data_IF_989321023928
#
_entry.id   IF_989321023928
#
_cell.length_a   1.000
_cell.length_b   1.000
_cell.length_c   1.000
_cell.angle_alpha   90.00
_cell.angle_beta   90.00
_cell.angle_gamma   90.00
#
_symmetry.space_group_name_H-M   'P 1'
#
loop_
_entity.id
_entity.type
_entity.pdbx_description
1 polymer ?
#
# COMPACT_ATOMS: atom_id res chain seq x y z
N UNK A 1 33.07 -9.23 -62.83
CA UNK A 1 32.04 -10.14 -62.18
C UNK A 1 32.28 -10.62 -60.85
N UNK A 2 33.70 -10.00 -60.95
CA UNK A 2 34.73 -10.46 -59.42
C UNK A 2 34.56 -9.86 -58.33
N UNK A 3 34.25 -7.98 -59.05
CA UNK A 3 34.41 -7.16 -58.42
C UNK A 3 33.15 -6.85 -57.95
N UNK A 4 32.06 -6.89 -58.34
CA UNK A 4 30.57 -6.67 -58.04
C UNK A 4 30.23 -7.48 -56.61
N UNK A 5 30.74 -8.81 -56.53
CA UNK A 5 30.69 -10.17 -55.79
C UNK A 5 30.87 -9.33 -54.06
N UNK A 6 32.74 -8.67 -54.41
CA UNK A 6 33.07 -8.10 -53.23
C UNK A 6 32.45 -6.72 -52.44
N UNK A 7 31.61 -6.57 -53.56
CA UNK A 7 31.36 -4.77 -53.05
C UNK A 7 30.08 -5.17 -52.30
N UNK A 8 28.86 -6.00 -52.65
CA UNK A 8 27.77 -6.69 -52.25
C UNK A 8 28.51 -7.31 -50.55
N UNK A 9 28.99 -8.60 -50.75
CA UNK A 9 29.66 -8.81 -49.45
C UNK A 9 30.12 -7.80 -48.46
N UNK A 10 30.69 -6.84 -48.71
CA UNK A 10 31.25 -5.54 -47.48
C UNK A 10 30.08 -5.09 -47.32
N UNK A 11 29.18 -4.44 -47.97
CA UNK A 11 27.51 -3.91 -47.96
C UNK A 11 26.72 -5.01 -46.93
N UNK A 12 27.05 -6.16 -46.99
CA UNK A 12 26.29 -7.13 -46.39
C UNK A 12 26.83 -7.35 -44.66
N UNK A 13 27.94 -7.08 -44.98
CA UNK A 13 28.87 -7.50 -43.31
C UNK A 13 28.64 -6.02 -42.91
N UNK A 14 28.72 -4.97 -43.45
CA UNK A 14 28.21 -3.85 -42.56
C UNK A 14 26.80 -3.31 -42.15
N UNK A 15 25.66 -3.92 -43.17
CA UNK A 15 24.39 -3.59 -42.24
C UNK A 15 24.24 -5.16 -40.85
N UNK A 16 24.92 -6.20 -41.15
CA UNK A 16 24.56 -7.58 -40.27
C UNK A 16 25.78 -6.77 -38.93
N UNK A 17 26.57 -5.99 -38.98
CA UNK A 17 27.49 -5.46 -37.87
C UNK A 17 26.88 -3.82 -37.49
N UNK A 18 25.97 -3.42 -37.99
CA UNK A 18 25.51 -2.53 -37.87
C UNK A 18 24.12 -2.65 -36.92
N UNK A 19 23.12 -3.46 -37.73
CA UNK A 19 22.11 -4.44 -37.03
C UNK A 19 22.69 -5.14 -35.74
N UNK A 20 23.98 -5.98 -35.72
CA UNK A 20 24.14 -6.32 -33.98
C UNK A 20 24.88 -5.35 -33.13
N UNK A 21 24.97 -4.17 -33.59
CA UNK A 21 25.42 -3.20 -32.66
C UNK A 21 23.90 -2.10 -32.05
N UNK A 22 22.96 -2.18 -32.99
CA UNK A 22 21.72 -1.50 -32.91
C UNK A 22 20.82 -2.87 -31.72
N UNK A 23 20.98 -4.12 -31.83
CA UNK A 23 20.50 -5.33 -31.09
C UNK A 23 21.30 -5.42 -30.34
N UNK A 24 22.71 -4.95 -29.54
CA UNK A 24 23.22 -4.71 -28.57
C UNK A 24 22.54 -3.57 -27.78
N UNK A 25 22.87 -2.60 -28.43
CA UNK A 25 22.07 -1.01 -28.09
C UNK A 25 20.43 -1.20 -27.13
N UNK A 26 19.94 -2.01 -27.50
CA UNK A 26 18.67 -2.28 -27.49
C UNK A 26 18.32 -3.29 -26.36
N UNK A 27 19.21 -4.11 -25.35
CA UNK A 27 19.36 -5.03 -24.67
C UNK A 27 19.59 -4.44 -23.48
N UNK A 28 20.30 -3.51 -23.18
CA UNK A 28 20.29 -2.15 -22.15
C UNK A 28 18.63 -2.08 -21.59
N UNK A 29 17.97 -3.38 -21.11
CA UNK A 29 16.71 -2.88 -20.57
C UNK A 29 17.10 -2.70 -19.35
N UNK A 30 17.41 -1.01 -18.92
CA UNK A 30 16.74 -0.68 -17.99
C UNK A 30 16.21 -1.37 -16.77
N UNK A 31 16.30 -2.49 -16.65
CA UNK A 31 15.88 -2.80 -15.25
C UNK A 31 16.16 -2.15 -14.15
N UNK A 32 15.13 -0.82 -13.91
CA UNK A 32 15.02 -0.10 -12.93
C UNK A 32 15.42 -0.52 -11.73
N UNK A 33 16.70 -0.49 -11.14
CA UNK A 33 16.73 -1.31 -9.80
C UNK A 33 16.16 -1.00 -9.10
N UNK A 34 15.41 -1.96 -8.73
CA UNK A 34 14.48 -1.55 -7.38
C UNK A 34 15.41 -1.14 -6.09
N UNK A 35 14.97 -0.02 -5.87
CA UNK A 35 16.27 1.03 -4.92
C UNK A 35 15.51 0.15 -3.79
N UNK A 36 15.16 -0.74 -3.13
CA UNK A 36 15.47 -1.61 -1.96
C UNK A 36 15.98 -2.17 -1.46
N UNK A 37 16.72 -1.51 -0.52
CA UNK A 37 18.08 -2.22 0.14
C UNK A 37 17.12 -3.36 1.29
N UNK A 38 17.52 -4.33 1.37
CA UNK A 38 17.21 -5.47 2.51
C UNK A 38 17.69 -4.91 3.59
N UNK A 39 17.31 -4.81 4.92
CA UNK A 39 17.68 -4.68 6.13
C UNK A 39 17.59 -5.82 6.64
N UNK A 40 16.44 -6.61 6.64
CA UNK A 40 16.18 -8.09 7.52
C UNK A 40 15.73 -8.95 6.52
N UNK A 41 16.09 -9.92 6.00
CA UNK A 41 15.94 -11.18 5.80
C UNK A 41 15.16 -11.88 6.41
N UNK A 42 13.46 -12.23 6.05
CA UNK A 42 12.91 -13.30 6.59
C UNK A 42 12.10 -14.27 6.34
N UNK A 43 12.65 -14.50 5.12
CA UNK A 43 12.36 -15.83 4.77
C UNK A 43 13.16 -16.96 5.26
N UNK A 44 12.67 -18.11 5.10
CA UNK A 44 12.42 -19.21 6.08
C UNK A 44 11.17 -19.88 6.60
N UNK A 45 11.95 -20.52 7.33
CA UNK A 45 10.67 -20.93 8.66
C UNK A 45 9.77 -19.51 9.59
N UNK A 46 8.07 -20.01 8.99
CA UNK A 46 7.79 -19.26 9.88
C UNK A 46 6.75 -20.05 10.57
N UNK A 47 6.05 -19.71 12.13
CA UNK A 47 5.14 -20.50 12.44
C UNK A 47 4.09 -20.46 11.73
N UNK A 48 2.81 -21.40 11.65
CA UNK A 48 1.61 -22.13 10.95
C UNK A 48 0.66 -22.33 11.50
N UNK A 49 -0.81 -22.64 11.25
CA UNK A 49 -1.86 -22.97 12.08
C UNK A 49 -3.03 -22.71 11.45
N UNK A 50 -3.63 -23.69 10.73
CA UNK A 50 -5.05 -23.77 10.26
C UNK A 50 -6.04 -23.04 11.00
N UNK A 51 -7.04 -22.51 10.23
CA UNK A 51 -8.42 -21.66 10.51
C UNK A 51 -8.15 -20.41 11.11
N UNK A 52 -9.11 -20.21 11.78
CA UNK A 52 -9.49 -18.60 11.96
C UNK A 52 -9.45 -18.37 13.54
N UNK A 53 -8.71 -17.75 14.57
CA UNK A 53 -8.87 -17.14 15.93
C UNK A 53 -8.36 -15.34 15.24
N UNK A 54 -8.70 -14.41 15.52
CA UNK A 54 -8.05 -13.22 15.40
C UNK A 54 -7.10 -12.75 16.91
N UNK A 55 -7.16 -13.51 17.90
CA UNK A 55 -6.70 -13.72 18.82
C UNK A 55 -4.94 -13.73 18.63
N UNK A 56 -5.07 -14.73 17.56
CA UNK A 56 -3.57 -15.23 16.78
C UNK A 56 -2.75 -13.83 16.66
N UNK A 57 -3.40 -12.52 16.21
CA UNK A 57 -2.68 -11.14 16.37
C UNK A 57 -1.56 -10.96 17.13
N UNK A 58 -2.37 -11.08 18.53
CA UNK A 58 -1.82 -10.75 19.64
C UNK A 58 -0.50 -11.57 20.08
N UNK A 59 0.64 -10.14 20.42
CA UNK A 59 2.01 -10.63 20.66
C UNK A 59 2.21 -11.13 21.83
N UNK A 60 1.18 -11.92 22.96
CA UNK A 60 0.85 -12.27 24.02
C UNK A 60 0.45 -13.86 23.67
N UNK A 61 0.10 -13.99 22.40
CA UNK A 61 -0.38 -15.40 22.06
C UNK A 61 0.57 -16.35 21.61
N UNK A 62 0.75 -17.57 22.81
CA UNK A 62 1.38 -18.28 22.40
C UNK A 62 1.18 -19.55 21.42
N UNK A 63 2.33 -19.28 20.55
CA UNK A 63 2.60 -20.43 19.25
C UNK A 63 3.76 -21.48 18.88
N UNK A 64 4.01 -21.90 19.94
CA UNK A 64 4.78 -22.71 20.42
C UNK A 64 4.19 -24.00 20.03
N UNK A 65 3.41 -24.26 19.94
CA UNK A 65 3.09 -25.52 19.44
C UNK A 65 2.36 -25.37 18.03
N UNK A 66 2.33 -24.50 17.22
CA UNK A 66 2.34 -23.87 15.91
C UNK A 66 3.05 -25.18 15.14
N UNK A 67 3.16 -25.87 14.05
CA UNK A 67 3.71 -26.29 13.11
C UNK A 67 4.74 -25.07 12.47
N UNK A 68 5.47 -25.20 11.35
CA UNK A 68 6.17 -24.85 10.73
C UNK A 68 6.08 -24.63 8.94
N UNK A 69 6.16 -24.08 8.56
CA UNK A 69 6.14 -23.64 6.77
C UNK A 69 7.47 -22.53 6.53
N UNK A 70 7.69 -23.48 5.31
CA UNK A 70 8.90 -22.26 4.66
C UNK A 70 8.08 -20.81 4.12
N UNK A 71 8.80 -19.55 3.74
CA UNK A 71 8.07 -18.89 3.59
C UNK A 71 8.87 -18.20 2.30
N UNK A 72 9.08 -17.76 1.29
CA UNK A 72 7.94 -18.07 0.62
C UNK A 72 7.38 -18.84 -0.05
N UNK A 73 6.60 -19.97 0.29
CA UNK A 73 6.54 -20.78 -0.32
C UNK A 73 4.19 -21.35 -0.51
N UNK A 74 3.71 -21.81 -1.15
CA UNK A 74 1.97 -22.36 -1.20
C UNK A 74 2.53 -23.34 0.27
N UNK A 75 0.92 -23.62 0.96
CA UNK A 75 1.57 -24.30 1.80
C UNK A 75 1.10 -25.46 1.26
N UNK A 76 0.29 -25.68 0.05
CA UNK A 76 0.11 -27.11 -0.47
C UNK A 76 1.56 -28.20 -0.40
N UNK A 77 2.50 -27.29 -0.81
CA UNK A 77 3.93 -27.84 -0.73
C UNK A 77 4.84 -27.82 0.36
N UNK A 78 4.05 -27.28 1.80
CA UNK A 78 4.69 -27.06 2.90
C UNK A 78 3.65 -28.66 4.09
N UNK A 79 3.12 -29.30 3.65
CA UNK A 79 2.45 -30.03 3.63
C UNK A 79 0.93 -30.12 4.05
N UNK A 80 0.16 -29.12 3.20
CA UNK A 80 -0.89 -28.80 3.55
C UNK A 80 -1.94 -29.02 2.16
N UNK A 81 -1.70 -29.90 1.52
CA UNK A 81 -2.36 -29.92 0.00
C UNK A 81 -4.10 -29.68 -0.19
N UNK A 82 -4.53 -28.93 -0.73
CA UNK A 82 -6.18 -28.95 -0.89
C UNK A 82 -6.38 -28.58 0.05
N UNK A 83 -5.60 -27.38 0.61
CA UNK A 83 -6.41 -26.86 1.64
C UNK A 83 -6.39 -25.41 1.63
N UNK A 84 -8.27 -25.15 1.55
CA UNK A 84 -8.28 -24.10 1.46
C UNK A 84 -9.14 -23.31 2.77
N UNK A 85 -9.03 -22.01 2.79
CA UNK A 85 -9.53 -21.36 4.08
C UNK A 85 -8.93 -20.55 4.80
N UNK A 86 -8.86 -20.17 5.53
CA UNK A 86 -8.17 -19.43 6.72
C UNK A 86 -6.85 -20.11 7.39
N UNK A 87 -5.76 -19.59 7.36
CA UNK A 87 -4.66 -19.74 8.05
C UNK A 87 -3.97 -18.58 8.43
N UNK A 88 -3.13 -18.46 9.76
CA UNK A 88 -2.48 -17.86 10.37
C UNK A 88 -0.43 -18.41 10.25
N UNK A 89 0.39 -16.95 9.63
CA UNK A 89 1.80 -17.03 9.99
C UNK A 89 1.92 -16.00 11.05
N UNK A 90 3.09 -16.32 11.72
CA UNK A 90 3.92 -15.68 12.67
C UNK A 90 5.50 -16.11 12.63
N UNK A 91 5.94 -14.71 12.76
CA UNK A 91 7.28 -14.55 12.73
C UNK A 91 7.96 -13.62 13.88
N UNK A 92 8.47 -14.46 14.39
CA UNK A 92 9.35 -13.45 15.42
C UNK A 92 10.90 -13.10 15.06
N UNK A 93 11.06 -11.57 15.60
CA UNK A 93 12.33 -11.38 14.69
C UNK A 93 13.20 -10.35 15.77
N UNK A 94 13.86 -9.90 15.69
CA UNK A 94 14.70 -8.83 16.59
C UNK A 94 15.13 -7.57 15.36
N UNK A 95 15.11 -6.25 15.74
CA UNK A 95 16.20 -5.46 14.62
C UNK A 95 17.45 -5.31 14.70
N UNK A 96 17.77 -5.53 13.16
CA UNK A 96 19.40 -5.22 13.46
C UNK A 96 19.83 -3.92 14.05
N UNK A 97 20.75 -3.72 14.55
CA UNK A 97 21.47 -2.98 15.36
C UNK A 97 21.50 -1.28 14.32
N UNK A 98 21.42 -0.42 14.39
CA UNK A 98 21.01 0.61 13.27
C UNK A 98 19.97 0.84 12.72
N UNK A 99 19.22 0.08 12.44
CA UNK A 99 17.59 0.01 11.72
C UNK A 99 16.81 0.96 12.56
N UNK A 100 16.80 1.24 13.78
CA UNK A 100 15.65 1.99 14.79
C UNK A 100 15.51 3.32 14.26
N UNK A 101 16.63 4.20 13.15
CA UNK A 101 16.79 5.54 12.57
C UNK A 101 16.00 5.33 11.27
N UNK A 102 15.83 4.37 10.74
CA UNK A 102 15.46 3.95 9.12
C UNK A 102 13.86 3.92 8.92
N UNK A 103 13.49 4.87 7.52
CA UNK A 103 11.97 4.33 7.38
C UNK A 103 12.32 2.69 6.57
N UNK A 104 11.23 1.72 7.42
CA UNK A 104 11.14 0.69 7.39
C UNK A 104 10.14 0.43 6.78
N UNK A 105 9.98 -0.95 5.57
CA UNK A 105 8.34 -1.38 4.50
C UNK A 105 8.56 -2.94 5.27
N UNK A 106 7.36 -3.14 5.12
CA UNK A 106 7.62 -4.58 5.21
C UNK A 106 6.97 -5.46 3.74
N UNK A 107 8.20 -6.47 3.30
CA UNK A 107 7.62 -7.00 2.18
C UNK A 107 7.07 -8.32 2.36
N UNK A 108 6.38 -8.79 1.91
CA UNK A 108 5.95 -9.80 2.47
C UNK A 108 5.43 -10.71 0.55
N UNK A 109 5.99 -10.50 -0.33
CA UNK A 109 5.75 -10.78 -1.78
C UNK A 109 4.29 -11.02 -2.06
N UNK A 110 4.16 -11.86 -3.05
CA UNK A 110 2.04 -11.93 -3.23
C UNK A 110 1.90 -13.19 -2.12
N UNK A 111 0.92 -12.48 -1.97
CA UNK A 111 -0.07 -13.58 -0.96
C UNK A 111 -1.21 -14.13 -1.53
N UNK A 112 -2.05 -15.50 -1.75
CA UNK A 112 -3.13 -15.92 -1.92
C UNK A 112 -3.64 -16.49 -1.06
N UNK A 113 -5.15 -15.33 -1.00
CA UNK A 113 -5.62 -15.01 -1.99
C UNK A 113 -5.50 -13.49 -1.28
N UNK A 114 -6.08 -13.16 0.30
CA UNK A 114 -6.22 -12.37 1.01
C UNK A 114 -5.50 -12.27 2.10
N UNK A 115 -5.15 -11.17 2.42
CA UNK A 115 -4.38 -11.19 4.32
C UNK A 115 -4.60 -10.14 4.55
N UNK A 116 -4.99 -10.24 5.89
CA UNK A 116 -4.58 -9.40 7.08
C UNK A 116 -2.78 -9.57 7.44
N UNK A 117 -1.89 -7.87 7.53
CA UNK A 117 -0.98 -7.89 8.21
C UNK A 117 -0.90 -7.22 9.77
N UNK A 118 -0.32 -8.07 10.47
CA UNK A 118 -0.27 -7.41 11.81
C UNK A 118 1.41 -7.36 12.46
N UNK A 119 1.65 -6.21 13.08
CA UNK A 119 2.68 -5.72 13.67
C UNK A 119 2.84 -5.66 15.09
N UNK A 120 3.12 -6.58 15.60
CA UNK A 120 2.86 -6.48 17.45
C UNK A 120 1.53 -6.35 17.96
N UNK A 121 0.81 -6.58 17.25
CA UNK A 121 -0.58 -7.01 17.49
C UNK A 121 -1.74 -6.24 16.81
N UNK A 122 -1.05 -4.93 16.50
CA UNK A 122 -1.32 -3.82 15.26
C UNK A 122 -1.57 -3.93 14.06
N UNK A 123 -2.51 -3.83 13.50
CA UNK A 123 -2.99 -3.85 11.73
C UNK A 123 -1.96 -3.15 11.05
N UNK A 124 -1.19 -3.33 10.38
CA UNK A 124 -0.39 -2.38 9.09
C UNK A 124 -0.98 -2.28 7.86
N UNK A 125 -1.88 -3.79 7.65
CA UNK A 125 -2.16 -3.63 6.21
C UNK A 125 -3.26 -4.74 5.61
N UNK A 126 -4.03 -4.34 4.99
CA UNK A 126 -5.24 -5.50 4.17
C UNK A 126 -4.88 -5.56 2.49
N UNK A 127 -4.61 -6.92 2.30
CA UNK A 127 -4.98 -6.88 0.80
C UNK A 127 -6.11 -7.90 -0.01
N UNK A 128 -6.89 -7.48 -0.44
CA UNK A 128 -8.16 -7.96 -1.09
C UNK A 128 -9.46 -7.58 -0.37
N UNK A 129 -10.34 -8.55 -0.43
CA UNK A 129 -11.39 -8.30 0.31
C UNK A 129 -12.52 -10.24 1.14
N UNK A 130 -11.78 -10.15 2.50
CA UNK A 130 -12.41 -11.46 3.17
C UNK A 130 -14.19 -11.64 2.45
N UNK A 131 -14.48 -13.05 2.81
CA UNK A 131 -16.15 -13.34 2.77
C UNK A 131 -16.69 -12.28 3.48
N UNK A 132 -18.17 -12.19 3.23
CA UNK A 132 -18.87 -12.84 1.66
C UNK A 132 -18.53 -11.49 0.73
N UNK A 133 -17.85 -10.82 0.92
CA UNK A 133 -17.84 -10.38 -0.50
C UNK A 133 -16.13 -10.05 -0.89
N UNK A 134 -16.27 -11.22 -1.32
CA UNK A 134 -14.59 -12.27 -1.96
C UNK A 134 -13.92 -11.30 -2.93
N UNK A 135 -12.82 -10.38 -2.70
CA UNK A 135 -12.11 -10.34 -4.07
C UNK A 135 -10.28 -10.65 -3.92
N UNK A 136 -9.88 -11.58 -4.45
CA UNK A 136 -8.96 -11.83 -4.79
C UNK A 136 -7.71 -10.66 -4.62
N UNK A 137 -6.13 -11.15 -4.22
CA UNK A 137 -5.51 -9.75 -4.22
C UNK A 137 -4.08 -10.98 -4.90
N UNK A 138 -4.15 -12.37 -5.08
CA UNK A 138 -3.22 -12.61 -5.23
C UNK A 138 -1.85 -12.46 -6.28
N UNK A 139 -2.16 -11.82 -6.49
CA UNK A 139 -1.09 -10.64 -7.95
C UNK A 139 -0.31 -9.65 -7.28
N UNK A 140 -1.02 -8.85 -6.34
CA UNK A 140 -0.35 -8.09 -5.14
C UNK A 140 1.01 -8.29 -4.71
N UNK A 141 1.74 -7.74 -5.06
CA UNK A 141 2.95 -7.38 -4.28
C UNK A 141 2.43 -6.59 -2.20
N UNK A 142 2.97 -7.09 -1.89
CA UNK A 142 2.33 -6.51 0.11
C UNK A 142 3.26 -6.09 -0.24
N UNK A 143 3.29 -4.31 0.45
CA UNK A 143 4.59 -3.62 0.44
C UNK A 143 3.80 -3.09 2.07
N UNK A 144 4.06 -2.96 2.94
CA UNK A 144 3.58 -2.20 4.28
C UNK A 144 4.61 -0.90 4.65
N UNK A 145 4.00 0.28 4.87
CA UNK A 145 5.16 1.06 5.40
C UNK A 145 4.74 0.61 7.18
N UNK A 146 6.37 0.47 7.88
CA UNK A 146 6.10 0.22 9.22
C UNK A 146 6.54 1.23 10.11
N UNK A 147 5.40 1.71 11.00
CA UNK A 147 5.20 2.97 11.90
C UNK A 147 6.60 2.38 13.02
N UNK A 148 7.21 3.41 12.97
CA UNK A 148 8.53 3.37 14.32
C UNK A 148 7.60 3.22 15.53
N UNK A 149 6.75 3.67 16.36
CA UNK A 149 6.16 3.25 17.22
C UNK A 149 5.39 1.87 17.51
N UNK A 150 5.44 1.05 16.61
CA UNK A 150 4.90 0.09 16.56
C UNK A 150 6.36 -1.18 17.16
N UNK A 151 7.27 -1.03 16.52
CA UNK A 151 8.84 -1.65 16.91
C UNK A 151 9.09 -1.00 18.42
N UNK A 152 9.41 -2.76 18.83
CA UNK A 152 9.97 -2.90 19.81
C UNK A 152 11.89 -2.91 19.10
N UNK A 153 12.50 -1.52 19.58
CA UNK A 153 13.57 -1.61 19.08
C UNK A 153 14.40 -2.94 19.76
N UNK A 154 14.64 -2.84 21.36
CA UNK A 154 15.37 -3.50 21.73
C UNK A 154 14.81 -5.21 22.37
N UNK A 155 14.10 -5.02 21.98
CA UNK A 155 13.21 -6.86 22.38
C UNK A 155 12.98 -7.26 20.90
N UNK A 156 12.42 -8.39 21.41
CA UNK A 156 11.58 -8.97 19.99
C UNK A 156 10.27 -8.75 19.34
N UNK A 157 10.12 -8.62 18.37
CA UNK A 157 8.78 -8.31 17.56
C UNK A 157 7.91 -9.48 16.58
N UNK A 158 7.03 -9.40 16.61
CA UNK A 158 5.99 -10.17 16.13
C UNK A 158 5.40 -10.05 14.64
N UNK A 159 5.60 -10.38 13.47
CA UNK A 159 4.18 -10.62 12.79
C UNK A 159 3.76 -11.31 12.39
N UNK A 160 2.20 -11.37 12.47
CA UNK A 160 0.98 -11.91 12.30
C UNK A 160 0.55 -11.41 10.77
N UNK A 161 0.21 -12.42 9.89
CA UNK A 161 -0.19 -12.85 8.82
C UNK A 161 -1.76 -13.44 9.10
N UNK A 162 -2.87 -12.77 8.84
CA UNK A 162 -4.10 -14.11 8.23
C UNK A 162 -4.10 -14.06 7.28
N UNK A 163 -4.40 -15.39 6.77
CA UNK A 163 -4.32 -15.46 5.06
C UNK A 163 -6.31 -15.70 5.01
N UNK A 164 -6.47 -15.66 3.95
CA UNK A 164 -7.58 -16.52 3.27
C UNK A 164 -7.53 -16.84 2.15
N UNK A 165 -7.61 -17.96 1.42
CA UNK A 165 -7.76 -18.64 0.29
C UNK A 165 -8.83 -19.33 -0.33
N UNK A 166 -9.23 -18.92 -1.58
CA UNK A 166 -10.66 -19.73 -1.92
C UNK A 166 -10.63 -21.28 -2.81
N UNK A 167 -9.17 -21.35 -3.41
CA UNK A 167 -8.73 -22.31 -4.16
C UNK A 167 -7.61 -22.19 -4.53
N UNK A 168 -7.33 -23.74 -4.92
CA UNK A 168 -5.66 -23.63 -5.61
C UNK A 168 -4.63 -23.45 -4.40
N UNK A 169 -3.66 -22.42 -4.51
CA UNK A 169 -2.68 -22.32 -3.57
C UNK A 169 -2.67 -21.39 -3.17
N UNK A 170 -2.45 -21.51 -1.70
CA UNK A 170 -2.42 -20.53 -0.75
C UNK A 170 -0.96 -20.18 0.10
N UNK A 171 -1.71 -18.79 0.70
CA UNK A 171 -0.29 -18.65 1.31
C UNK A 171 0.43 -16.95 0.88
N UNK A 172 1.65 -17.48 1.47
CA UNK A 172 2.43 -17.03 1.22
C UNK A 172 3.51 -17.30 0.16
N UNK A 173 3.43 -16.84 -1.72
CA UNK A 173 3.70 -17.58 -2.08
C UNK A 173 4.56 -17.54 -2.94
N UNK A 174 5.22 -16.47 -2.99
CA UNK A 174 6.24 -15.91 -3.76
C UNK A 174 6.69 -14.09 -3.14
N UNK A 175 7.89 -14.22 -3.63
CA UNK A 175 8.71 -12.77 -3.89
C UNK A 175 9.31 -12.40 -2.59
N UNK A 176 9.93 -11.01 -2.12
CA UNK A 176 11.00 -10.83 -1.08
C UNK A 176 10.01 -10.27 -0.12
N UNK A 177 10.75 -11.36 1.14
CA UNK A 177 10.24 -11.08 2.38
C UNK A 177 11.29 -10.71 3.77
N UNK A 178 10.74 -9.55 3.96
CA UNK A 178 11.86 -9.03 5.21
C UNK A 178 11.05 -7.79 4.77
N UNK A 179 12.55 -7.10 6.17
CA UNK A 179 12.32 -5.48 6.12
C UNK A 179 13.26 -5.18 5.26
N UNK A 180 12.81 -3.79 4.54
CA UNK A 180 13.20 -3.08 3.55
C UNK A 180 13.23 -1.48 4.16
N UNK A 181 14.33 -0.93 3.61
CA UNK A 181 14.31 0.64 3.42
C UNK A 181 14.43 0.78 1.52
N UNK A 182 13.94 2.37 1.52
CA UNK A 182 14.04 2.86 0.12
C UNK A 182 13.79 4.09 -0.20
N UNK A 183 14.82 4.96 -0.45
CA UNK A 183 14.81 5.99 -0.81
C UNK A 183 14.23 6.64 -1.42
N UNK A 184 13.60 5.74 -2.53
CA UNK A 184 12.45 6.31 -3.84
C UNK A 184 11.12 6.10 -3.81
N UNK A 185 10.65 5.55 -2.23
CA UNK A 185 9.53 5.39 -1.79
C UNK A 185 9.25 6.27 -1.32
N UNK A 186 8.09 7.01 -1.79
CA UNK A 186 7.30 8.44 -0.66
C UNK A 186 7.15 7.86 0.64
N UNK A 187 7.82 8.09 1.52
CA UNK A 187 7.41 7.76 3.32
C UNK A 187 6.52 9.15 3.52
N UNK A 188 5.78 9.16 3.89
CA UNK A 188 5.35 10.05 5.44
C UNK A 188 6.52 10.26 6.53
N UNK A 189 6.66 12.01 7.06
CA UNK A 189 7.32 12.02 8.41
C UNK A 189 5.94 11.16 9.60
N UNK A 190 4.51 11.77 8.97
CA UNK A 190 3.77 11.06 10.08
C UNK A 190 2.96 10.33 9.06
N UNK A 191 3.17 9.18 9.70
CA UNK A 191 1.94 8.35 8.49
C UNK A 191 0.88 8.40 9.73
N UNK A 192 -0.51 8.24 8.44
CA UNK A 192 -1.96 7.52 9.03
C UNK A 192 -2.29 6.84 8.74
N UNK A 193 -1.44 5.95 8.12
CA UNK A 193 -1.46 4.38 8.23
C UNK A 193 -2.17 3.61 9.38
N UNK A 194 -3.21 2.97 9.37
CA UNK A 194 -3.97 2.56 10.48
C UNK A 194 -5.40 3.00 11.07
N UNK A 195 -5.80 2.19 12.34
CA UNK A 195 -6.81 3.03 12.81
C UNK A 195 -7.56 4.27 12.31
N UNK A 196 -8.44 4.38 12.19
CA UNK A 196 -9.79 5.90 11.68
C UNK A 196 -10.51 5.65 12.46
N UNK A 197 -11.16 6.58 13.09
CA UNK A 197 -12.81 6.89 13.36
C UNK A 197 -13.32 7.08 12.15
N UNK A 198 -14.71 5.85 11.88
CA UNK A 198 -15.24 5.96 10.68
C UNK A 198 -16.92 5.77 10.93
N UNK A 199 -17.25 6.80 10.33
CA UNK A 199 -19.05 6.69 10.62
C UNK A 199 -19.62 7.42 8.81
N UNK A 200 -20.78 6.62 8.54
CA UNK A 200 -21.44 6.62 7.64
C UNK A 200 -22.85 7.45 8.11
N UNK A 201 -22.75 7.94 6.83
CA UNK A 201 -23.60 9.38 6.58
C UNK A 201 -22.65 10.63 6.07
N UNK A 202 -23.34 11.48 6.77
CA UNK A 202 -23.13 12.92 6.22
C UNK A 202 -24.02 14.28 7.90
N UNK A 203 -22.50 15.09 8.21
CA UNK A 203 -22.67 16.21 8.76
C UNK A 203 -21.82 16.81 8.63
N UNK A 204 -22.00 18.20 8.41
CA UNK A 204 -20.79 19.49 9.07
C UNK A 204 -20.31 19.38 10.17
N UNK A 205 -21.43 19.08 11.26
CA UNK A 205 -20.49 19.42 12.21
C UNK A 205 -19.53 18.48 12.57
N UNK A 206 -19.12 17.14 12.22
CA UNK A 206 -18.08 16.07 11.81
C UNK A 206 -16.90 17.00 11.49
N UNK A 207 -16.91 18.37 11.44
CA UNK A 207 -15.92 18.79 10.48
C UNK A 207 -14.98 19.57 12.12
N UNK A 208 -15.66 19.86 13.17
CA UNK A 208 -15.58 20.76 14.16
C UNK A 208 -14.44 19.50 14.87
N UNK A 209 -13.31 19.91 15.60
CA UNK A 209 -12.58 19.17 16.16
C UNK A 209 -12.63 19.18 17.10
N UNK A 210 -13.54 19.47 17.57
CA UNK A 210 -14.32 19.72 19.36
C UNK A 210 -15.19 18.73 19.40
N UNK A 211 -15.80 17.98 18.15
CA UNK A 211 -16.96 17.04 18.18
C UNK A 211 -16.08 16.02 18.46
N UNK A 212 -17.59 15.26 19.70
CA UNK A 212 -17.22 14.11 20.51
C UNK A 212 -17.58 12.78 19.47
N UNK A 213 -16.43 12.09 18.81
CA UNK A 213 -16.40 10.94 18.22
C UNK A 213 -16.55 9.41 18.60
N UNK A 214 -16.14 9.55 19.82
CA UNK A 214 -15.54 8.48 20.72
C UNK A 214 -16.80 7.38 20.37
N UNK A 215 -17.58 7.76 19.82
CA UNK A 215 -18.92 6.36 19.70
C UNK A 215 -18.90 6.22 18.37
N UNK A 216 -17.61 6.38 17.25
CA UNK A 216 -17.49 6.42 15.73
C UNK A 216 -17.32 4.70 16.07
N UNK A 217 -17.62 4.06 15.03
CA UNK A 217 -16.64 2.85 14.87
C UNK A 217 -15.24 3.24 14.15
N UNK A 218 -14.19 2.18 14.15
CA UNK A 218 -12.91 1.90 13.74
C UNK A 218 -12.89 0.87 12.83
N UNK A 219 -12.06 1.70 11.46
CA UNK A 219 -11.78 1.25 10.24
C UNK A 219 -10.19 1.38 9.79
N UNK A 220 -9.92 0.60 9.48
CA UNK A 220 -7.90 0.55 8.95
C UNK A 220 -8.01 1.32 7.58
N UNK A 221 -7.08 2.56 7.52
CA UNK A 221 -6.65 2.88 6.03
C UNK A 221 -5.60 2.98 5.93
N UNK A 222 -4.55 2.94 4.30
CA UNK A 222 -5.80 2.53 3.90
C UNK A 222 -6.15 0.82 3.46
N UNK A 223 -7.47 0.85 3.05
CA UNK A 223 -8.13 0.07 2.69
C UNK A 223 -9.66 0.34 2.18
N UNK A 224 -10.34 -0.86 1.70
CA UNK A 224 -11.82 -0.44 1.01
C UNK A 224 -12.49 -0.98 2.70
N UNK A 225 -13.44 0.12 2.39
CA UNK A 225 -14.66 -0.25 3.51
C UNK A 225 -15.57 -1.02 3.24
N UNK A 226 -15.33 -1.75 2.27
CA UNK A 226 -16.47 -2.47 1.93
C UNK A 226 -15.73 -4.17 2.52
N UNK A 227 -14.60 -4.37 2.79
CA UNK A 227 -13.63 -5.89 3.63
C UNK A 227 -13.76 -5.71 4.92
N UNK A 228 -14.39 -4.42 5.57
CA UNK A 228 -14.08 -3.87 7.17
C UNK A 228 -15.29 -3.82 7.56
N UNK A 229 -16.85 -4.14 7.23
CA UNK A 229 -18.05 -4.25 7.90
C UNK A 229 -19.30 -3.40 7.27
N UNK A 230 -18.75 -3.32 6.17
CA UNK A 230 -20.11 -2.12 5.18
C UNK A 230 -19.93 -2.90 4.13
N UNK A 231 -20.05 -3.91 3.79
CA UNK A 231 -20.26 -4.57 2.13
C UNK A 231 -21.72 -3.99 1.39
N UNK A 232 -20.51 -3.53 0.30
CA UNK A 232 -21.69 -2.58 -0.64
C UNK A 232 -22.31 -1.40 -0.18
N UNK A 233 -21.81 -0.80 1.01
CA UNK A 233 -22.12 0.18 1.28
C UNK A 233 -22.00 1.66 0.13
N UNK A 234 -22.55 2.05 -0.64
CA UNK A 234 -22.64 3.21 -1.29
C UNK A 234 -23.08 4.45 -0.82
N UNK A 235 -22.15 5.95 -1.16
CA UNK A 235 -23.13 6.84 -0.21
C UNK A 235 -21.84 7.57 0.22
N UNK A 236 -21.91 8.55 1.23
CA UNK A 236 -21.49 9.43 1.99
C UNK A 236 -20.70 8.79 3.08
N UNK A 237 -19.71 9.32 3.52
CA UNK A 237 -19.01 8.61 4.99
C UNK A 237 -18.08 9.27 5.14
N UNK A 238 -17.55 9.56 6.44
CA UNK A 238 -16.65 10.61 7.05
C UNK A 238 -15.40 9.51 8.14
N UNK A 239 -14.24 9.73 7.71
CA UNK A 239 -12.87 9.36 8.28
C UNK A 239 -12.68 10.27 9.42
N UNK A 240 -12.09 10.45 10.61
CA UNK A 240 -11.43 11.26 11.45
C UNK A 240 -10.28 10.88 11.84
N UNK A 241 -9.00 11.74 11.96
CA UNK A 241 -7.84 10.70 12.89
C UNK A 241 -7.65 11.64 13.92
N UNK A 242 -7.12 11.32 14.95
CA UNK A 242 -6.69 12.06 15.98
C UNK A 242 -5.28 11.93 15.94
N UNK A 243 -4.37 13.25 15.56
CA UNK A 243 -2.44 12.96 15.42
C UNK A 243 -1.58 14.01 15.90
N UNK A 244 -0.76 13.42 16.11
CA UNK A 244 0.26 14.72 16.91
C UNK A 244 1.13 14.84 15.60
N UNK A 245 2.51 16.03 15.60
CA UNK A 245 3.19 16.22 14.40
C UNK A 245 4.23 16.43 15.67
N UNK A 246 5.75 15.98 14.93
CA UNK A 246 6.78 16.49 15.40
C UNK A 246 7.29 17.75 15.67
N UNK A 247 8.04 18.72 16.92
CA UNK A 247 8.11 19.97 17.09
C UNK A 247 8.91 20.00 15.51
N UNK A 248 9.13 19.56 14.72
CA UNK A 248 10.28 19.86 13.78
C UNK A 248 9.34 20.48 12.46
N UNK A 249 8.04 20.08 12.55
CA UNK A 249 6.84 20.00 11.31
C UNK A 249 5.93 21.39 11.83
N UNK A 250 6.34 22.15 13.57
CA UNK A 250 5.37 23.07 13.48
C UNK A 250 5.77 24.45 12.67
N UNK A 251 5.24 24.99 12.39
CA UNK A 251 5.20 26.09 11.31
C UNK A 251 5.64 25.65 9.95
N UNK A 252 6.02 24.70 9.36
CA UNK A 252 6.14 24.44 8.26
C UNK A 252 4.78 24.05 7.24
N UNK A 253 5.67 25.07 6.49
CA UNK A 253 4.15 24.17 5.21
C UNK A 253 4.68 22.75 4.54
N UNK A 254 3.39 21.79 5.19
CA UNK A 254 3.46 20.64 4.93
C UNK A 254 2.51 20.30 3.49
N UNK A 255 2.40 18.57 3.18
CA UNK A 255 1.22 18.13 2.27
C UNK A 255 0.78 16.70 2.85
N UNK A 256 -0.10 17.20 3.20
CA UNK A 256 -1.14 15.86 3.02
C UNK A 256 -1.54 15.40 1.76
N UNK A 257 -1.13 14.05 2.59
CA UNK A 257 -1.15 12.57 1.76
C UNK A 257 -2.21 12.20 1.91
N UNK A 258 -3.39 11.28 1.25
CA UNK A 258 -4.21 10.88 1.47
C UNK A 258 -4.37 9.50 0.00
N UNK A 259 -3.21 9.14 -0.44
CA UNK A 259 -2.94 8.06 -1.54
C UNK A 259 -4.54 8.34 -2.42
N UNK A 260 -5.11 7.42 -2.97
CA UNK A 260 -6.70 7.62 -3.49
C UNK A 260 -7.65 7.10 -2.72
N UNK A 261 -8.56 7.94 -2.97
CA UNK A 261 -9.69 7.69 -2.57
C UNK A 261 -11.12 7.25 -3.85
N UNK A 262 -11.96 6.50 -3.35
CA UNK A 262 -13.25 6.32 -4.58
C UNK A 262 -14.19 7.01 -3.67
N UNK A 263 -14.82 7.74 -4.54
CA UNK A 263 -14.38 8.71 -5.52
C UNK A 263 -14.35 9.89 -5.39
N UNK A 264 -15.27 10.82 -4.67
CA UNK A 264 -14.79 12.15 -4.15
C UNK A 264 -14.67 12.18 -2.57
N UNK A 265 -13.91 13.25 -2.13
CA UNK A 265 -13.54 13.61 -1.18
C UNK A 265 -13.55 15.00 -0.53
N UNK A 266 -13.60 15.76 0.51
CA UNK A 266 -13.57 16.91 0.93
C UNK A 266 -12.80 16.95 2.30
N UNK A 267 -11.48 17.22 2.40
CA UNK A 267 -10.51 17.30 3.33
C UNK A 267 -10.29 18.58 4.42
N UNK A 268 -10.53 18.15 5.59
CA UNK A 268 -10.19 19.38 7.37
C UNK A 268 -9.03 18.87 7.76
N UNK A 269 -8.20 19.81 8.09
CA UNK A 269 -7.51 19.62 9.36
C UNK A 269 -8.08 20.75 10.37
N UNK A 270 -7.98 20.06 11.26
CA UNK A 270 -8.89 21.37 12.47
C UNK A 270 -9.88 22.46 12.21
N UNK A 271 -10.71 21.72 11.61
CA UNK A 271 -12.05 22.06 10.77
C UNK A 271 -12.17 23.43 9.81
N UNK A 272 -10.40 23.79 9.07
CA UNK A 272 -10.31 24.19 8.13
C UNK A 272 -10.00 23.47 6.86
N UNK A 273 -11.17 23.46 5.71
CA UNK A 273 -10.58 22.55 4.50
C UNK A 273 -9.63 22.91 4.29
N UNK A 274 -8.63 21.88 3.63
CA UNK A 274 -7.16 22.07 2.94
C UNK A 274 -6.89 21.43 1.73
N UNK A 275 -8.31 20.90 1.27
CA UNK A 275 -8.54 20.33 -0.04
C UNK A 275 -9.78 19.53 -0.61
N UNK A 276 -9.77 19.40 -1.93
CA UNK A 276 -11.21 18.64 -2.16
C UNK A 276 -10.23 17.87 -3.33
N UNK A 277 -10.75 16.75 -3.95
CA UNK A 277 -11.14 16.09 -5.10
C UNK A 277 -12.32 15.59 -6.00
N UNK A 278 -12.51 16.08 -7.11
CA UNK A 278 -13.85 16.33 -7.32
C UNK A 278 -14.78 17.11 -6.54
N UNK A 279 -16.62 17.57 -6.94
CA UNK A 279 -17.26 18.40 -5.96
C UNK A 279 -18.41 17.45 -5.47
N UNK A 280 -18.49 17.46 -3.87
CA UNK A 280 -19.50 16.73 -3.66
C UNK A 280 -20.77 17.93 -3.37
N UNK A 281 -21.83 17.75 -4.19
CA UNK A 281 -23.02 18.37 -4.27
C UNK A 281 -23.96 18.17 -3.01
N UNK A 282 -24.69 18.82 -2.88
CA UNK A 282 -26.29 18.84 -1.81
C UNK A 282 -26.99 17.38 -2.65
N UNK A 283 -27.10 16.98 -3.60
CA UNK A 283 -27.51 16.10 -4.22
C UNK A 283 -26.40 15.03 -4.58
N UNK A 284 -25.50 14.41 -3.94
CA UNK A 284 -24.54 13.12 -4.48
C UNK A 284 -24.33 12.75 -5.69
N UNK A 285 -25.53 12.34 -5.79
CA UNK A 285 -25.85 11.73 -7.02
C UNK A 285 -25.72 12.58 -8.23
N UNK A 286 -25.95 13.62 -8.49
CA UNK A 286 -25.26 14.72 -9.12
C UNK A 286 -24.28 15.17 -9.46
N UNK A 287 -23.10 14.90 -8.52
CA UNK A 287 -21.58 14.96 -8.74
C UNK A 287 -20.99 13.84 -9.73
N UNK A 288 -20.67 14.72 -10.39
CA UNK A 288 -19.73 14.77 -11.98
C UNK A 288 -18.51 13.79 -11.38
N UNK A 289 -18.39 12.58 -11.40
CA UNK A 289 -17.11 11.65 -11.31
C UNK A 289 -16.96 11.22 -12.35
N UNK A 290 -15.90 10.99 -12.78
CA UNK A 290 -15.61 10.00 -14.19
C UNK A 290 -13.84 8.81 -13.88
N UNK A 291 -12.76 9.86 -13.25
CA UNK A 291 -12.02 8.90 -12.94
C UNK A 291 -11.21 9.75 -11.94
N UNK A 292 -12.03 10.39 -11.09
CA UNK A 292 -11.33 11.04 -9.55
C UNK A 292 -10.66 9.88 -8.77
N UNK A 293 -11.50 8.67 -8.63
CA UNK A 293 -10.72 8.00 -7.72
C UNK A 293 -9.72 7.11 -8.22
N UNK A 294 -9.07 7.40 -9.35
CA UNK A 294 -7.44 7.37 -9.68
C UNK A 294 -6.77 8.40 -9.24
N UNK A 295 -7.25 9.43 -9.07
CA UNK A 295 -5.82 10.88 -8.18
C UNK A 295 -5.36 10.34 -7.01
N UNK A 296 -4.20 10.90 -7.24
CA UNK A 296 -3.59 11.04 -5.88
C UNK A 296 -4.06 11.99 -5.10
N UNK A 297 -4.30 11.81 -4.34
CA UNK A 297 -4.82 12.98 -2.54
C UNK A 297 -3.07 13.61 -2.17
N UNK A 298 -3.02 15.01 -2.98
CA UNK A 298 -2.31 15.77 -2.20
C UNK A 298 -2.54 17.22 -1.71
N UNK A 299 -3.08 17.62 -0.31
CA UNK A 299 -3.36 18.94 -0.04
C UNK A 299 -2.22 19.66 0.73
N UNK A 300 -2.10 20.43 0.12
CA UNK A 300 -0.96 21.86 0.35
C UNK A 300 -1.72 22.32 2.39
N UNK A 301 -1.03 22.14 3.39
CA UNK A 301 -1.01 22.72 4.63
C UNK A 301 -0.40 23.63 4.59
N UNK A 302 -0.98 25.32 4.87
CA UNK A 302 -0.10 26.41 5.02
C UNK A 302 0.44 26.17 6.89
N UNK A 303 1.65 26.91 6.85
CA UNK A 303 1.92 27.38 8.28
C UNK A 303 1.31 27.42 8.96
N UNK A 304 0.93 27.56 10.65
CA UNK A 304 0.19 27.77 11.52
C UNK A 304 -1.05 26.78 11.89
N UNK A 305 -1.46 26.28 10.52
CA UNK A 305 -2.82 25.17 10.80
C UNK A 305 -2.26 24.25 12.13
N UNK A 306 -1.12 23.04 11.51
CA UNK A 306 -0.70 22.50 12.55
C UNK A 306 0.03 22.54 13.89
N UNK A 307 -0.26 21.94 15.15
CA UNK A 307 0.66 22.63 16.28
C UNK A 307 1.06 21.33 16.55
N UNK A 308 2.51 21.31 17.71
CA UNK A 308 2.51 20.52 17.76
C UNK A 308 2.60 20.30 19.64
N UNK A 309 2.54 19.18 20.17
CA UNK A 309 2.44 18.90 21.42
C UNK A 309 0.77 19.21 21.73
N UNK A 310 -0.47 19.42 21.06
CA UNK A 310 -1.29 18.91 21.35
C UNK A 310 -2.22 18.20 20.18
N UNK A 311 -3.25 17.46 20.19
CA UNK A 311 -4.41 16.81 19.54
C UNK A 311 -4.26 17.66 18.47
N UNK A 312 -4.08 17.38 16.81
CA UNK A 312 -4.94 17.67 15.70
C UNK A 312 -5.40 16.80 15.44
N UNK A 313 -6.48 17.38 14.00
CA UNK A 313 -7.50 16.13 14.10
C UNK A 313 -7.85 16.62 12.52
N UNK A 314 -7.76 15.18 11.61
CA UNK A 314 -8.15 15.25 10.11
C UNK A 314 -9.58 14.73 9.85
N UNK A 315 -10.69 15.31 9.38
CA UNK A 315 -11.75 14.69 8.82
C UNK A 315 -11.28 14.42 7.56
N UNK A 316 -12.33 13.85 7.07
CA UNK A 316 -12.14 13.45 5.33
C UNK A 316 -13.64 13.16 5.40
N UNK A 317 -14.35 13.64 4.26
CA UNK A 317 -15.80 13.27 4.11
C UNK A 317 -15.89 12.86 2.40
N UNK A 318 -16.36 11.43 2.87
CA UNK A 318 -16.02 10.78 1.18
C UNK A 318 -17.29 10.67 0.89
N UNK A 319 -17.49 10.36 -0.69
CA UNK A 319 -18.60 10.00 -1.32
C UNK A 319 -17.74 9.02 -2.49
N UNK A 320 -18.76 8.30 -1.95
CA UNK A 320 -18.61 6.63 -3.27
C UNK A 320 -20.03 6.82 -4.28
N UNK A 321 -19.56 6.73 -5.15
CA UNK A 321 -21.34 6.64 -5.94
C UNK A 321 -21.64 4.90 -6.49
N UNK A 322 -20.77 4.33 -5.90
CA UNK A 322 -21.10 2.40 -6.14
C UNK A 322 -19.92 1.57 -6.61
N UNK A 323 -19.76 0.61 -6.19
CA UNK A 323 -18.85 -0.51 -6.17
C UNK A 323 -17.89 -0.53 -4.90
N UNK A 324 -16.61 0.07 -4.88
CA UNK A 324 -15.80 0.22 -3.73
C UNK A 324 -15.03 1.15 -3.15
N UNK A 325 -15.55 1.54 -2.04
CA UNK A 325 -15.42 2.40 -1.44
C UNK A 325 -14.11 2.90 -0.15
N UNK A 326 -13.89 4.36 -0.08
CA UNK A 326 -12.80 4.85 0.92
C UNK A 326 -11.34 5.11 0.44
N UNK A 327 -10.78 5.18 1.61
CA UNK A 327 -9.56 5.83 1.26
C UNK A 327 -8.48 4.33 1.29
N UNK A 328 -8.65 4.04 -0.25
CA UNK A 328 -8.10 2.23 -0.53
C UNK A 328 -6.18 2.16 -0.99
N UNK A 329 -6.01 3.11 -1.56
CA UNK A 329 -4.41 2.79 -1.64
C UNK A 329 -3.30 4.40 -0.70
N UNK A 330 -2.13 3.72 -0.39
CA UNK A 330 -1.39 4.85 0.34
C UNK A 330 0.01 5.17 -0.59
N UNK A 331 0.72 6.03 -0.47
CA UNK A 331 0.83 6.34 1.22
C UNK A 331 -0.53 7.17 1.71
N UNK A 332 -0.45 7.61 2.96
CA UNK A 332 -1.35 8.35 3.55
C UNK A 332 -0.29 8.95 5.05
N UNK A 333 -0.21 10.31 4.88
CA UNK A 333 0.45 11.04 6.02
C UNK A 333 0.83 12.21 5.52
N UNK A 334 1.47 13.14 6.78
CA UNK A 334 2.23 14.19 6.45
C UNK A 334 3.47 14.37 6.04
N UNK A 335 3.85 14.97 5.17
CA UNK A 335 5.51 15.28 4.96
C UNK A 335 5.79 16.47 4.81
N UNK A 336 6.86 17.46 4.93
CA UNK A 336 7.01 18.62 4.87
C UNK A 336 7.37 18.96 3.50
N UNK A 337 7.34 20.12 3.19
CA UNK A 337 7.08 20.55 1.42
C UNK A 337 8.46 20.16 0.53
N UNK A 338 9.59 20.42 1.70
CA UNK A 338 10.84 20.28 1.24
C UNK A 338 11.06 19.10 1.08
N UNK A 339 10.38 17.94 1.84
CA UNK A 339 11.13 16.34 1.27
C UNK A 339 10.27 16.18 0.08
N UNK A 340 8.93 16.41 -0.10
CA UNK A 340 8.22 15.93 -0.85
C UNK A 340 8.49 16.60 -2.61
N UNK A 341 9.34 18.22 -2.44
CA UNK A 341 9.62 18.62 -3.34
C UNK A 341 11.16 18.12 -4.27
N UNK A 342 11.88 17.22 -3.03
CA UNK A 342 13.42 16.47 -3.47
C UNK A 342 12.74 15.62 -4.06
N UNK A 343 11.64 14.72 -3.23
CA UNK A 343 10.98 13.19 -3.99
C UNK A 343 10.78 13.84 -5.60
N UNK A 344 9.85 14.55 -5.27
CA UNK A 344 9.35 15.03 -6.42
C UNK A 344 10.36 15.06 -7.91
N UNK A 345 11.27 15.56 -7.52
CA UNK A 345 12.51 16.10 -8.17
C UNK A 345 13.29 14.83 -8.79
N UNK A 346 13.66 14.19 -7.86
CA UNK A 346 14.00 12.35 -7.96
C UNK A 346 13.21 11.60 -8.73
N UNK A 347 12.06 12.07 -9.31
CA UNK A 347 11.39 10.87 -9.65
C UNK A 347 9.94 11.78 -11.31
N UNK A 348 10.40 13.31 -10.95
CA UNK A 348 9.73 13.55 -12.21
C UNK A 348 10.30 13.33 -13.63
N UNK A 349 10.64 12.09 -14.03
CA UNK A 349 11.29 11.37 -15.18
C UNK A 349 10.61 10.20 -15.00
N UNK A 350 9.78 10.04 -13.91
CA UNK A 350 9.29 8.07 -13.92
C UNK A 350 7.55 8.65 -14.18
N UNK A 351 7.56 9.39 -13.76
CA UNK A 351 6.19 10.40 -13.39
C UNK A 351 5.19 9.84 -14.56
N UNK A 352 5.27 9.36 -15.96
CA UNK A 352 5.22 8.81 -17.02
C UNK A 352 3.90 7.33 -17.18
N UNK A 353 5.42 6.44 -15.90
CA UNK A 353 4.87 4.95 -16.06
C UNK A 353 4.62 4.13 -15.12
N UNK A 354 5.18 5.18 -13.89
CA UNK A 354 5.41 4.03 -12.75
C UNK A 354 4.50 4.55 -11.69
N UNK A 355 3.38 5.42 -11.43
CA UNK A 355 2.34 5.33 -10.98
C UNK A 355 1.07 4.69 -11.87
N UNK A 356 1.10 4.45 -12.52
CA UNK A 356 -0.01 3.63 -13.53
C UNK A 356 0.48 2.19 -13.62
N UNK A 357 1.85 1.89 -12.36
CA UNK A 357 2.31 0.12 -13.22
C UNK A 357 1.89 -0.32 -11.76
N UNK A 358 1.27 -0.67 -11.02
CA UNK A 358 0.78 -1.77 -10.22
C UNK A 358 -0.36 -1.89 -9.51
N UNK A 359 -1.30 -1.97 -10.26
CA UNK A 359 -2.66 -2.42 -10.32
C UNK A 359 -2.40 -3.15 -11.59
N UNK A 360 -3.13 -4.46 -11.04
CA UNK A 360 -3.53 -5.23 -12.40
C UNK A 360 -3.55 -5.20 -13.81
N UNK A 361 -2.99 -4.45 -14.11
CA UNK A 361 -3.71 -4.14 -15.67
C UNK A 361 -2.34 -4.10 -16.79
N UNK A 362 -1.10 -4.23 -16.14
CA UNK A 362 0.33 -4.59 -17.10
C UNK A 362 0.33 -5.80 -17.66
N UNK A 363 -0.58 -7.34 -17.05
CA UNK A 363 -0.16 -8.43 -17.92
C UNK A 363 -1.79 -8.17 -18.83
N UNK A 364 -3.22 -7.50 -18.51
CA UNK A 364 -4.19 -7.40 -19.18
C UNK A 364 -4.09 -6.64 -20.37
N UNK A 365 -2.87 -5.64 -20.65
CA UNK A 365 -2.25 -5.03 -21.60
C UNK A 365 -1.95 -5.57 -22.23
N UNK A 366 -1.02 -6.34 -21.71
CA UNK A 366 0.03 -7.59 -22.23
C UNK A 366 -0.80 -8.18 -23.35
N UNK A 367 -2.26 -8.98 -22.63
CA UNK A 367 -2.88 -9.98 -23.19
C UNK A 367 -3.40 -9.64 -24.50
N UNK A 368 -4.53 -8.68 -24.06
CA UNK A 368 -5.09 -7.86 -25.18
C UNK A 368 -3.89 -7.44 -26.20
N UNK A 369 -2.89 -7.08 -26.15
CA UNK A 369 -2.14 -6.68 -27.34
C UNK A 369 -1.67 -8.33 -28.65
N UNK A 370 -1.68 -9.35 -27.81
CA UNK A 370 -1.60 -10.82 -28.41
C UNK A 370 -2.42 -11.56 -28.77
N UNK A 371 -3.88 -11.36 -28.54
CA UNK A 371 -4.88 -12.10 -28.88
C UNK A 371 -6.06 -11.36 -29.75
N UNK A 372 -5.53 -9.95 -30.19
CA UNK A 372 -6.19 -9.36 -31.47
C UNK A 372 -5.72 -9.32 -32.33
N UNK A 373 -4.71 -10.35 -33.29
CA UNK A 373 -4.44 -10.40 -34.14
C UNK A 373 -5.43 -11.85 -34.64
#
# INVERSE_FOLDING_TARGET
>A
MKQDAAMIFNSLKSRYLNMSILLSLVLVSFAAAEDWQSVLDLRGKWKFELGDDEKRSSVAFNDSKWGEVFVPSPWEDEGYPGYDGYAWYRKHFRLPQGAENKTLYLRLGCIDDISEVYLNGEIVGITGDFPPDFRTAYNVEVILPIPQRLLNVSGDNVIAVRVYDDQLAGGIVQGKIGLYESKTYLAPEVSFAGEWLFKTGDSEKWIDPSFDDHSWDQIFAPAYWESQGYPRYDGMAWYRLHFKIPAELEGKTVIVLLGRIDDLDETYINGEEIGNTGRIRSNPRRSNHNNEYREFREYTVHSGLLKAGIDNVIAVRVYDAGGEGGIYEGPIGIISRERYKEWKKNHSWRENESWRGNTGNFWQNIFDKFFDE
#
